data_IF_483467956499
#
_entry.id   IF_483467956499
#
_cell.length_a   1.000
_cell.length_b   1.000
_cell.length_c   1.000
_cell.angle_alpha   90.00
_cell.angle_beta   90.00
_cell.angle_gamma   90.00
#
_symmetry.space_group_name_H-M   'P 1'
#
loop_
_entity.id
_entity.type
_entity.pdbx_description
1 polymer ?
#
# COMPACT_ATOMS: atom_id res chain seq x y z
N UNK A 1 1.28 28.50 -11.27
CA UNK A 1 1.35 29.89 -12.41
C UNK A 1 1.82 30.77 -11.93
N UNK A 2 2.45 31.68 -10.86
CA UNK A 2 3.48 32.53 -10.17
C UNK A 2 4.51 31.96 -10.95
N UNK A 3 5.35 30.56 -10.41
CA UNK A 3 6.39 30.54 -10.64
C UNK A 3 6.76 30.15 -11.92
N UNK A 4 5.88 30.03 -12.88
CA UNK A 4 6.49 30.07 -14.42
C UNK A 4 5.82 31.48 -15.19
N UNK A 5 5.13 32.05 -14.43
CA UNK A 5 5.37 33.84 -14.94
C UNK A 5 6.41 34.32 -14.49
N UNK A 6 6.90 33.86 -13.07
CA UNK A 6 8.11 34.27 -12.48
C UNK A 6 9.45 34.12 -13.45
N UNK A 7 9.54 33.06 -14.03
CA UNK A 7 10.28 32.31 -15.25
C UNK A 7 10.25 33.23 -15.92
N UNK A 8 9.00 33.18 -16.59
CA UNK A 8 9.32 34.21 -18.21
C UNK A 8 9.59 35.42 -18.61
N UNK A 9 9.27 35.85 -17.01
CA UNK A 9 9.79 37.54 -16.48
C UNK A 9 11.54 37.30 -16.47
N UNK A 10 11.84 36.07 -15.93
CA UNK A 10 13.36 36.16 -15.87
C UNK A 10 14.04 36.22 -17.20
N UNK A 11 13.34 35.36 -18.23
CA UNK A 11 13.46 35.12 -19.60
C UNK A 11 13.46 36.33 -20.16
N UNK A 12 12.83 37.64 -19.98
CA UNK A 12 12.57 37.98 -20.30
C UNK A 12 13.71 39.48 -20.14
N UNK A 13 13.80 39.70 -19.04
CA UNK A 13 15.00 40.59 -18.35
C UNK A 13 16.34 40.14 -19.20
N UNK A 14 16.39 38.64 -19.24
CA UNK A 14 18.16 38.11 -19.65
C UNK A 14 18.02 38.53 -21.04
N UNK A 15 17.20 38.00 -21.74
CA UNK A 15 17.15 38.20 -23.42
C UNK A 15 16.55 39.45 -23.93
N UNK A 16 16.20 40.59 -23.22
CA UNK A 16 16.31 41.89 -23.33
C UNK A 16 17.31 42.76 -23.60
N UNK A 17 18.36 42.56 -22.96
CA UNK A 17 19.94 42.82 -23.49
C UNK A 17 20.20 42.51 -24.56
N UNK A 18 20.19 41.69 -24.55
CA UNK A 18 20.64 40.62 -26.21
C UNK A 18 19.65 41.17 -27.50
N UNK A 19 18.59 40.95 -27.19
CA UNK A 19 17.64 41.93 -28.15
C UNK A 19 18.18 43.00 -28.45
N UNK A 20 18.76 43.81 -27.81
CA UNK A 20 18.71 45.59 -28.03
C UNK A 20 20.31 45.50 -29.01
N UNK A 21 20.95 44.57 -28.66
CA UNK A 21 22.25 44.14 -28.99
C UNK A 21 22.22 43.41 -30.46
N UNK A 22 20.91 43.28 -31.20
CA UNK A 22 20.77 42.23 -32.38
C UNK A 22 21.73 41.10 -32.19
N UNK A 23 21.84 40.63 -30.94
CA UNK A 23 22.62 39.32 -31.20
C UNK A 23 21.24 38.17 -31.02
N UNK A 24 20.20 38.56 -30.49
CA UNK A 24 18.83 37.73 -30.72
C UNK A 24 17.84 38.17 -30.88
N UNK A 25 16.72 37.35 -32.09
CA UNK A 25 15.98 37.99 -32.40
C UNK A 25 14.71 37.92 -31.88
N UNK A 26 14.15 38.86 -31.49
CA UNK A 26 12.39 39.10 -30.47
C UNK A 26 12.19 37.59 -31.16
N UNK A 27 11.61 37.49 -32.03
CA UNK A 27 10.73 36.38 -32.88
C UNK A 27 11.42 34.88 -32.33
N UNK A 28 12.53 34.63 -32.18
CA UNK A 28 12.90 33.52 -31.50
C UNK A 28 12.99 33.22 -30.40
N UNK A 29 12.62 33.94 -29.61
CA UNK A 29 12.89 34.39 -28.09
C UNK A 29 11.17 33.92 -27.36
N UNK A 30 10.34 35.13 -28.86
CA UNK A 30 9.05 34.59 -28.16
C UNK A 30 8.22 33.26 -29.09
N UNK A 31 9.04 32.46 -29.56
CA UNK A 31 8.91 31.44 -29.79
C UNK A 31 9.10 30.56 -28.83
N UNK A 32 10.28 30.26 -28.43
CA UNK A 32 10.65 29.33 -27.30
C UNK A 32 10.16 30.02 -26.27
N UNK A 33 9.85 30.96 -25.78
CA UNK A 33 9.16 31.16 -24.56
C UNK A 33 7.23 30.42 -24.54
N UNK A 34 7.14 30.37 -25.85
CA UNK A 34 5.46 29.58 -26.33
C UNK A 34 5.90 28.15 -25.92
N UNK A 35 6.94 27.73 -26.49
CA UNK A 35 7.28 26.55 -26.39
C UNK A 35 7.25 25.66 -24.83
N UNK A 36 8.40 26.86 -24.25
CA UNK A 36 8.29 26.55 -22.46
C UNK A 36 6.69 26.26 -21.85
N UNK A 37 6.46 27.90 -22.40
CA UNK A 37 4.58 27.47 -21.74
C UNK A 37 3.82 26.13 -22.06
N UNK A 38 4.07 25.79 -23.44
CA UNK A 38 3.61 24.92 -23.94
C UNK A 38 4.21 23.38 -23.34
N UNK A 39 4.95 23.29 -23.10
CA UNK A 39 5.68 22.41 -22.58
C UNK A 39 4.92 22.37 -21.31
N UNK A 40 5.42 23.20 -20.42
CA UNK A 40 4.66 23.77 -18.73
C UNK A 40 3.22 22.94 -18.52
N UNK A 41 2.28 23.35 -19.36
CA UNK A 41 0.80 22.56 -19.59
C UNK A 41 0.99 21.39 -19.81
N UNK A 42 1.23 20.78 -20.33
CA UNK A 42 1.72 19.40 -21.49
C UNK A 42 2.29 18.72 -20.04
N UNK A 43 3.30 18.83 -19.36
CA UNK A 43 3.74 18.23 -17.71
C UNK A 43 2.77 18.24 -16.88
N UNK A 44 2.44 19.54 -16.86
CA UNK A 44 0.85 19.64 -15.68
C UNK A 44 -0.45 18.71 -16.04
N UNK A 45 -0.26 18.39 -17.45
CA UNK A 45 -1.59 17.46 -17.84
C UNK A 45 -1.49 16.28 -17.33
N UNK A 46 0.44 16.06 -17.36
CA UNK A 46 0.26 14.59 -17.34
C UNK A 46 0.77 14.15 -15.71
N UNK A 47 1.22 15.40 -15.20
CA UNK A 47 1.28 15.11 -13.78
C UNK A 47 0.43 15.11 -13.21
N UNK A 48 -0.97 15.57 -13.55
CA UNK A 48 -2.43 15.17 -13.28
C UNK A 48 -2.60 14.09 -13.49
N UNK A 49 -2.74 13.65 -14.73
CA UNK A 49 -3.20 12.07 -14.93
C UNK A 49 -2.78 11.14 -14.19
N UNK A 50 -1.07 11.36 -13.86
CA UNK A 50 -0.27 10.52 -12.75
C UNK A 50 -1.13 10.19 -11.67
N UNK A 51 -1.60 11.41 -10.91
CA UNK A 51 -2.00 11.75 -9.62
C UNK A 51 -3.70 11.45 -9.48
N UNK A 52 -4.51 11.04 -10.37
CA UNK A 52 -5.69 10.72 -11.14
C UNK A 52 -5.85 9.04 -10.82
N UNK A 53 -4.87 8.26 -11.11
CA UNK A 53 -4.42 7.14 -11.73
C UNK A 53 -3.93 6.28 -10.89
N UNK A 54 -3.00 7.14 -10.04
CA UNK A 54 -2.30 7.02 -8.71
C UNK A 54 -3.69 6.43 -7.51
N UNK A 55 -4.35 8.05 -7.11
CA UNK A 55 -5.81 8.02 -6.51
C UNK A 55 -6.83 6.40 -6.91
N UNK A 56 -6.74 6.16 -7.85
CA UNK A 56 -7.62 4.95 -8.14
C UNK A 56 -7.55 3.69 -8.25
N UNK A 57 -5.90 3.91 -8.30
CA UNK A 57 -5.07 2.83 -7.92
C UNK A 57 -5.35 2.25 -6.30
N UNK A 58 -5.15 3.05 -5.74
CA UNK A 58 -5.17 3.34 -4.21
C UNK A 58 -6.49 2.75 -4.00
N UNK A 59 -7.70 3.70 -4.41
CA UNK A 59 -9.33 3.05 -4.27
C UNK A 59 -10.01 1.62 -4.71
N UNK A 60 -8.68 0.46 -5.35
CA UNK A 60 -8.76 -0.33 -6.22
C UNK A 60 -8.02 -1.23 -5.29
N UNK A 61 -6.94 -0.79 -4.99
CA UNK A 61 -6.16 -1.54 -3.81
C UNK A 61 -7.17 -1.60 -2.11
N UNK A 62 -7.86 -0.54 -1.95
CA UNK A 62 -8.59 -0.32 -0.65
C UNK A 62 -9.65 -1.24 -0.47
N UNK A 63 -10.81 -1.60 -2.34
CA UNK A 63 -11.45 -2.15 -1.98
C UNK A 63 -11.15 -3.49 -2.29
N UNK A 64 -9.91 -4.49 -2.93
CA UNK A 64 -9.47 -5.70 -2.50
C UNK A 64 -9.33 -6.23 -0.85
N UNK A 65 -8.46 -4.83 0.25
CA UNK A 65 -8.63 -5.42 1.13
C UNK A 65 -10.24 -5.39 1.95
N UNK A 66 -11.37 -4.89 1.54
CA UNK A 66 -12.30 -5.41 2.15
C UNK A 66 -12.98 -6.35 1.47
N UNK A 67 -12.38 -6.71 0.60
CA UNK A 67 -12.80 -8.35 -0.21
C UNK A 67 -12.44 -9.13 0.76
N UNK A 68 -11.21 -8.75 1.32
CA UNK A 68 -10.40 -9.96 2.19
C UNK A 68 -11.29 -10.45 3.51
N UNK A 69 -11.10 -11.43 3.55
CA UNK A 69 -12.30 -11.74 4.91
C UNK A 69 -11.29 -11.21 6.43
N UNK A 70 -9.72 -12.00 6.20
CA UNK A 70 -8.78 -11.52 6.85
C UNK A 70 -8.03 -10.32 7.31
N UNK A 71 -8.39 -9.52 6.31
CA UNK A 71 -8.16 -8.26 6.31
C UNK A 71 -8.69 -7.18 6.78
N UNK A 72 -10.26 -7.37 6.72
CA UNK A 72 -11.96 -6.45 7.02
C UNK A 72 -11.63 -6.73 8.15
N UNK A 73 -11.65 -8.10 8.85
CA UNK A 73 -12.06 -7.95 10.20
C UNK A 73 -11.03 -7.51 11.13
N UNK A 74 -9.70 -7.20 10.76
CA UNK A 74 -8.63 -7.09 11.35
C UNK A 74 -8.61 -5.34 12.13
N UNK A 75 -8.78 -5.07 13.12
CA UNK A 75 -8.68 -3.95 14.06
C UNK A 75 -7.84 -2.65 13.30
N UNK A 76 -6.12 -3.44 13.35
CA UNK A 76 -4.96 -2.41 12.93
C UNK A 76 -5.16 -2.31 11.44
N UNK A 77 -5.75 -3.33 10.62
CA UNK A 77 -5.94 -3.15 9.24
C UNK A 77 -6.80 -2.26 9.15
N UNK A 78 -7.63 -2.23 9.67
CA UNK A 78 -9.01 -0.98 9.14
C UNK A 78 -8.59 0.26 9.99
N UNK A 79 -7.87 0.45 11.07
CA UNK A 79 -7.04 1.74 11.18
C UNK A 79 -5.89 2.37 9.97
N UNK A 80 -5.33 1.67 9.96
CA UNK A 80 -4.86 1.74 8.64
C UNK A 80 -5.43 2.02 7.56
N UNK A 81 -6.19 1.29 7.36
CA UNK A 81 -7.29 1.90 6.13
C UNK A 81 -7.46 3.13 6.37
N UNK A 82 -8.18 3.50 7.31
CA UNK A 82 -8.96 4.44 7.58
C UNK A 82 -7.66 5.99 7.56
N UNK A 83 -7.01 5.92 8.03
CA UNK A 83 -5.58 6.61 7.85
C UNK A 83 -5.11 7.19 6.67
N UNK A 84 -5.04 5.93 5.45
CA UNK A 84 -4.66 6.10 4.23
C UNK A 84 -6.04 6.78 3.66
N UNK A 85 -6.86 6.79 3.45
CA UNK A 85 -8.51 7.05 3.20
C UNK A 85 -8.42 8.58 3.31
N UNK A 86 -8.13 9.11 4.75
CA UNK A 86 -8.21 10.40 4.68
C UNK A 86 -6.82 11.26 4.21
N UNK A 87 -5.20 10.28 4.10
CA UNK A 87 -4.49 10.80 3.65
C UNK A 87 -4.73 11.53 1.90
N UNK A 88 -5.31 9.88 1.27
CA UNK A 88 -5.59 10.14 -0.25
C UNK A 88 -6.54 11.19 -0.34
N UNK A 89 -7.51 11.55 0.36
CA UNK A 89 -8.73 12.80 0.44
C UNK A 89 -7.87 14.46 0.86
N UNK A 90 -7.29 14.46 1.88
CA UNK A 90 -6.53 15.82 2.15
C UNK A 90 -5.09 15.93 0.81
N UNK A 91 -4.81 15.08 -0.10
CA UNK A 91 -3.89 15.26 -1.25
C UNK A 91 -5.32 15.73 -2.22
N UNK A 92 -5.86 14.67 -2.45
CA UNK A 92 -6.88 15.65 -3.66
C UNK A 92 -7.57 16.46 -3.23
N UNK A 93 -7.40 17.29 -2.33
CA UNK A 93 -7.91 18.85 -1.59
C UNK A 93 -6.51 19.73 -1.84
N UNK A 94 -5.73 19.34 -2.20
CA UNK A 94 -4.51 20.00 -2.27
C UNK A 94 -3.91 20.23 -1.10
N UNK A 95 -4.22 19.60 -0.23
CA UNK A 95 -3.92 19.92 1.10
C UNK A 95 -2.10 19.55 1.97
N UNK A 96 -2.06 18.48 1.45
CA UNK A 96 -0.69 17.81 1.61
C UNK A 96 -0.04 17.22 -0.02
N UNK A 97 1.62 17.24 0.22
CA UNK A 97 2.01 16.96 -0.77
C UNK A 97 2.05 14.78 -0.84
N UNK A 98 2.33 14.47 -2.56
CA UNK A 98 2.47 12.91 -2.79
C UNK A 98 2.90 12.23 -1.98
N UNK A 99 3.96 12.56 -0.99
CA UNK A 99 4.57 12.08 -0.28
C UNK A 99 3.73 10.95 0.82
N UNK A 100 3.08 12.02 1.26
CA UNK A 100 1.62 11.19 2.74
C UNK A 100 1.21 10.56 2.23
N UNK A 101 0.28 10.26 1.22
CA UNK A 101 -0.41 9.10 0.33
C UNK A 101 0.55 7.85 0.51
N UNK A 102 1.68 8.18 -0.23
CA UNK A 102 2.34 7.24 -0.41
C UNK A 102 3.34 6.22 0.52
N UNK A 103 3.53 7.32 1.72
CA UNK A 103 3.62 6.26 2.64
C UNK A 103 2.82 5.71 3.53
N UNK A 104 1.22 6.58 3.76
CA UNK A 104 0.47 5.48 4.38
C UNK A 104 0.54 4.43 3.89
N UNK A 105 0.06 4.35 1.87
CA UNK A 105 0.08 2.97 1.46
C UNK A 105 0.86 1.70 1.62
N UNK A 106 2.11 2.21 1.55
CA UNK A 106 3.43 1.65 1.94
C UNK A 106 3.12 0.70 3.60
N UNK A 107 2.77 1.75 4.50
CA UNK A 107 2.65 1.19 6.24
C UNK A 107 1.22 0.46 5.96
N UNK A 108 0.21 0.63 5.10
CA UNK A 108 -1.04 -0.52 5.38
C UNK A 108 -0.79 -1.84 4.37
N UNK A 109 0.15 -1.89 3.10
CA UNK A 109 0.82 -3.00 3.16
C UNK A 109 1.77 -3.59 3.66
N UNK A 110 2.79 -3.13 4.57
CA UNK A 110 3.19 -3.43 5.86
C UNK A 110 2.29 -4.03 6.77
N UNK A 111 1.54 -3.62 7.04
CA UNK A 111 0.02 -3.75 8.71
C UNK A 111 -0.18 -5.36 7.78
N UNK A 112 -0.92 -5.35 6.44
CA UNK A 112 -1.22 -6.04 6.03
C UNK A 112 -0.62 -7.70 5.76
N UNK A 113 0.68 -7.48 5.52
CA UNK A 113 1.24 -8.71 5.40
C UNK A 113 1.67 -9.31 6.80
N UNK A 114 1.72 -8.41 7.67
CA UNK A 114 2.59 -8.64 9.13
C UNK A 114 0.58 -9.18 9.78
N UNK A 115 0.00 -9.27 9.55
CA UNK A 115 -1.31 -9.94 9.70
C UNK A 115 -1.45 -10.91 9.28
N UNK A 116 -1.03 -11.45 7.93
CA UNK A 116 -1.21 -12.30 6.95
C UNK A 116 -0.30 -13.70 7.60
N UNK A 117 0.89 -13.61 7.96
CA UNK A 117 1.75 -13.70 8.09
C UNK A 117 1.20 -14.61 9.77
N UNK A 118 0.91 -13.52 10.70
CA UNK A 118 1.02 -13.83 12.15
C UNK A 118 -0.91 -15.33 11.69
N UNK A 119 -1.45 -15.00 11.30
CA UNK A 119 -2.81 -15.70 11.23
C UNK A 119 -1.88 -16.94 10.63
N UNK A 120 -1.35 -17.49 9.37
CA UNK A 120 -0.29 -18.32 9.06
C UNK A 120 0.23 -19.50 10.19
N UNK A 121 0.84 -18.53 10.98
CA UNK A 121 1.48 -19.06 11.99
C UNK A 121 0.89 -20.02 13.39
N UNK A 122 -0.74 -18.80 13.77
CA UNK A 122 -1.53 -19.45 14.49
C UNK A 122 -2.18 -21.28 13.68
N UNK A 123 -2.21 -20.95 12.70
CA UNK A 123 -3.14 -22.06 11.77
C UNK A 123 -2.21 -23.09 11.88
N UNK A 124 -0.68 -23.04 11.79
CA UNK A 124 0.57 -24.29 11.60
C UNK A 124 0.52 -24.85 13.48
N UNK A 125 0.62 -23.59 14.58
CA UNK A 125 0.48 -24.07 16.22
C UNK A 125 -0.69 -24.65 16.01
N UNK A 126 -2.02 -24.58 15.79
CA UNK A 126 -3.05 -25.19 16.09
C UNK A 126 -3.32 -26.44 15.28
N UNK A 127 -2.83 -26.56 14.06
CA UNK A 127 -2.96 -27.97 13.88
C UNK A 127 -1.40 -28.73 14.37
N UNK A 128 -0.49 -28.34 14.65
CA UNK A 128 0.96 -29.26 15.33
C UNK A 128 -0.04 -29.35 16.73
N UNK A 129 -0.58 -28.75 17.28
CA UNK A 129 -1.12 -29.04 19.01
C UNK A 129 -2.54 -30.25 18.94
N UNK A 130 -3.32 -30.29 17.80
CA UNK A 130 -4.22 -30.98 17.37
C UNK A 130 -3.80 -32.03 17.08
N UNK A 131 -2.64 -32.42 16.18
CA UNK A 131 -1.77 -33.58 15.83
C UNK A 131 -1.49 -33.91 17.16
N UNK A 132 -0.93 -33.66 18.16
CA UNK A 132 -0.25 -33.83 19.40
C UNK A 132 -1.13 -34.71 20.46
N UNK A 133 -2.32 -33.66 20.32
CA UNK A 133 -3.45 -34.01 20.81
C UNK A 133 -3.99 -35.76 20.71
N UNK A 134 -4.19 -35.79 19.44
CA UNK A 134 -4.62 -36.80 18.65
C UNK A 134 -3.60 -38.36 18.75
N UNK A 135 -2.53 -37.99 19.12
CA UNK A 135 -1.39 -39.06 19.47
C UNK A 135 -1.49 -39.52 20.64
N UNK A 136 -1.45 -38.55 21.70
CA UNK A 136 -1.66 -38.54 22.71
C UNK A 136 -2.70 -39.78 23.41
N UNK A 137 -4.08 -38.92 22.61
CA UNK A 137 -5.48 -40.04 22.85
C UNK A 137 -5.39 -41.30 22.62
N UNK A 138 -4.83 -41.67 21.27
CA UNK A 138 -4.23 -42.79 20.82
C UNK A 138 -3.74 -43.85 21.65
N UNK A 139 -2.48 -42.90 21.88
CA UNK A 139 -1.93 -43.79 22.55
C UNK A 139 -2.20 -44.29 24.54
N UNK A 140 -2.96 -43.24 24.65
CA UNK A 140 -3.85 -43.63 26.27
C UNK A 140 -4.84 -45.29 25.54
N UNK A 141 -5.43 -44.98 24.54
CA UNK A 141 -6.53 -45.76 24.40
C UNK A 141 -5.65 -46.91 24.01
N UNK A 142 -4.68 -47.36 23.58
CA UNK A 142 -3.83 -48.57 23.84
C UNK A 142 -3.55 -49.08 24.99
N UNK A 143 -3.10 -48.30 25.57
CA UNK A 143 -2.71 -49.05 27.12
C UNK A 143 -3.48 -49.15 28.19
N UNK A 144 -5.26 -48.40 28.14
CA UNK A 144 -5.77 -49.29 28.46
C UNK A 144 -7.02 -50.15 27.75
N UNK A 145 -6.59 -50.49 26.53
CA UNK A 145 -7.22 -51.84 26.00
C UNK A 145 -6.18 -52.99 26.36
N UNK A 146 -5.05 -52.74 26.62
CA UNK A 146 -3.94 -54.12 26.69
C UNK A 146 -4.12 -53.87 28.02
N UNK A 147 -4.40 -53.02 29.46
CA UNK A 147 -4.50 -53.28 30.64
C UNK A 147 -5.77 -54.47 30.92
N UNK A 148 -7.10 -53.82 30.05
CA UNK A 148 -8.64 -54.46 29.64
C UNK A 148 -8.14 -55.93 29.77
N UNK A 149 -7.47 -56.56 28.66
CA UNK A 149 -7.15 -57.94 27.99
C UNK A 149 -6.40 -58.48 29.19
N UNK A 150 -5.07 -57.52 30.02
CA UNK A 150 -4.54 -58.35 30.68
C UNK A 150 -5.51 -58.74 32.31
N UNK A 151 -6.36 -58.07 32.49
CA UNK A 151 -6.99 -58.22 33.83
C UNK A 151 -8.09 -59.28 33.03
N UNK A 152 -9.03 -59.33 31.84
CA UNK A 152 -9.55 -60.41 31.42
C UNK A 152 -8.92 -61.90 31.44
N UNK A 153 -8.01 -61.99 31.05
CA UNK A 153 -6.96 -63.20 31.01
C UNK A 153 -6.78 -63.67 32.55
N UNK A 154 -6.50 -62.82 33.48
CA UNK A 154 -6.36 -63.31 34.56
C UNK A 154 -7.50 -63.39 35.66
N UNK A 155 -8.88 -62.88 34.98
CA UNK A 155 -9.81 -63.36 35.73
C UNK A 155 -10.54 -64.86 35.32
N UNK A 156 -10.08 -65.13 33.69
CA UNK A 156 -10.66 -66.50 33.05
C UNK A 156 -9.72 -67.31 33.62
N UNK A 157 -8.76 -67.39 34.11
CA UNK A 157 -7.44 -68.21 34.78
C UNK A 157 -7.81 -68.95 36.24
N UNK A 158 -8.42 -68.32 36.55
CA UNK A 158 -8.93 -68.68 37.90
C UNK A 158 -10.23 -69.65 38.34
#
# INVERSE_FOLDING_TARGET
>A
MLTIILKLLLVEQICRPAINAGILKSDDVSRATHHVISLGETLKRAYNRACDNAVKNSNEFLLSIENNENASTNATVQRAVKQHRNDVKEFQKGKVNVDVPYQSHVKLRQTIKQVESNQQSDVHKKAEQSSRAWNLAKSLGIIVLTACIIVGMVLLKR
#
